data_IF_084970369790
#
_entry.id   IF_084970369790
#
_cell.length_a   1.000
_cell.length_b   1.000
_cell.length_c   1.000
_cell.angle_alpha   90.00
_cell.angle_beta   90.00
_cell.angle_gamma   90.00
#
_symmetry.space_group_name_H-M   'P 1'
#
loop_
_entity.id
_entity.type
_entity.pdbx_description
1 polymer ?
#
# COMPACT_ATOMS: atom_id res chain seq x y z
N UNK A 1 -49.57 55.66 28.23
CA UNK A 1 -48.60 54.23 28.63
C UNK A 1 -49.87 53.31 28.44
N UNK A 2 -49.81 52.65 27.81
CA UNK A 2 -50.76 51.11 27.81
C UNK A 2 -50.32 50.63 26.56
N UNK A 3 -49.14 49.35 26.41
CA UNK A 3 -48.96 48.64 25.81
C UNK A 3 -50.15 47.20 26.42
N UNK A 4 -50.84 46.61 25.49
CA UNK A 4 -51.08 45.19 25.03
C UNK A 4 -50.56 44.75 23.65
N UNK A 5 -49.92 43.72 23.61
CA UNK A 5 -50.38 42.08 23.82
C UNK A 5 -48.95 41.11 23.12
N UNK A 6 -49.37 40.32 23.49
CA UNK A 6 -49.10 39.22 22.36
C UNK A 6 -49.04 37.72 23.45
N UNK A 7 -50.11 37.06 22.87
CA UNK A 7 -50.36 35.48 23.33
C UNK A 7 -50.42 34.73 22.16
N UNK A 8 -50.08 33.29 22.38
CA UNK A 8 -49.82 32.23 21.52
C UNK A 8 -48.27 31.79 21.71
N UNK A 9 -48.10 30.87 22.19
CA UNK A 9 -48.54 29.22 21.80
C UNK A 9 -48.35 28.37 22.75
N UNK A 10 -49.08 27.43 23.17
CA UNK A 10 -48.95 25.79 24.03
C UNK A 10 -47.94 24.99 23.26
N UNK A 11 -47.08 24.33 23.72
CA UNK A 11 -47.03 22.91 23.82
C UNK A 11 -46.46 22.36 24.96
N UNK A 12 -46.89 20.89 25.02
CA UNK A 12 -47.46 20.14 25.89
C UNK A 12 -46.63 18.58 25.78
N UNK A 13 -45.57 18.70 26.54
CA UNK A 13 -44.16 17.61 26.88
C UNK A 13 -44.15 17.48 27.96
N UNK A 14 -45.00 16.93 28.79
CA UNK A 14 -43.95 16.86 30.21
C UNK A 14 -44.43 15.12 30.90
N UNK A 15 -45.04 14.19 30.27
CA UNK A 15 -45.19 13.03 31.24
C UNK A 15 -44.33 11.70 30.21
N UNK A 16 -44.31 12.25 28.98
CA UNK A 16 -43.63 10.75 28.73
C UNK A 16 -42.46 10.72 28.69
N UNK A 17 -41.77 11.52 29.23
CA UNK A 17 -40.19 11.39 29.69
C UNK A 17 -39.80 11.21 30.63
N UNK A 18 -40.80 10.86 32.05
CA UNK A 18 -40.63 10.69 33.02
C UNK A 18 -40.49 9.03 33.36
N UNK A 19 -41.83 8.57 32.91
CA UNK A 19 -41.41 6.75 32.51
C UNK A 19 -40.27 6.36 32.02
N UNK A 20 -40.08 7.07 30.52
CA UNK A 20 -38.86 6.45 29.77
C UNK A 20 -37.15 7.03 30.55
N UNK A 21 -37.12 8.01 31.20
CA UNK A 21 -35.78 8.05 32.39
C UNK A 21 -36.20 6.93 33.37
N UNK A 22 -37.07 6.84 33.93
CA UNK A 22 -37.08 5.22 35.17
C UNK A 22 -36.99 4.44 34.34
N UNK A 23 -37.51 3.80 33.02
CA UNK A 23 -37.15 2.50 32.44
C UNK A 23 -35.84 2.67 32.12
N UNK A 24 -35.14 3.35 31.27
CA UNK A 24 -33.47 3.20 31.65
C UNK A 24 -32.67 3.44 32.65
N UNK A 25 -33.17 4.31 33.68
CA UNK A 25 -32.68 3.77 35.23
C UNK A 25 -32.97 2.48 35.62
N UNK A 26 -33.68 1.84 35.65
CA UNK A 26 -33.98 0.39 36.04
C UNK A 26 -33.22 -0.47 35.51
N UNK A 27 -33.05 -0.09 33.85
CA UNK A 27 -32.34 -0.90 32.57
C UNK A 27 -30.59 -0.81 33.28
N UNK A 28 -30.25 0.32 33.36
CA UNK A 28 -28.77 0.67 33.66
C UNK A 28 -28.31 0.09 35.31
N UNK A 29 -29.65 0.60 35.90
CA UNK A 29 -29.07 -0.30 37.90
C UNK A 29 -28.94 -1.97 37.64
N UNK A 30 -29.75 -2.98 36.71
CA UNK A 30 -30.07 -4.03 36.49
C UNK A 30 -28.27 -4.36 35.66
N UNK A 31 -27.98 -4.00 34.96
CA UNK A 31 -26.48 -3.91 34.05
C UNK A 31 -25.37 -3.47 34.75
N UNK A 32 -25.56 -2.78 35.86
CA UNK A 32 -24.28 -2.88 36.76
C UNK A 32 -24.59 -3.74 37.74
N UNK A 33 -25.59 -4.35 38.58
CA UNK A 33 -25.45 -5.68 39.20
C UNK A 33 -25.13 -6.76 38.43
N UNK A 34 -25.96 -6.87 37.49
CA UNK A 34 -25.14 -8.25 36.24
C UNK A 34 -23.74 -7.97 36.08
N UNK A 35 -23.00 -6.87 35.81
CA UNK A 35 -21.44 -6.88 35.23
C UNK A 35 -20.65 -7.20 36.81
N UNK A 36 -21.42 -6.42 37.91
CA UNK A 36 -20.44 -6.57 39.23
C UNK A 36 -20.30 -8.25 39.73
N UNK A 37 -21.77 -9.18 39.37
CA UNK A 37 -21.53 -10.50 39.48
C UNK A 37 -21.34 -11.21 38.50
N UNK A 38 -21.36 -10.75 37.37
CA UNK A 38 -20.07 -11.84 36.31
C UNK A 38 -18.46 -11.55 36.47
N UNK A 39 -17.99 -10.05 36.85
CA UNK A 39 -16.80 -10.14 37.45
C UNK A 39 -16.50 -11.07 38.95
N UNK A 40 -17.30 -11.07 39.40
CA UNK A 40 -17.12 -11.78 40.64
C UNK A 40 -17.18 -13.20 40.41
N UNK A 41 -18.12 -13.69 39.61
CA UNK A 41 -18.24 -15.19 38.89
C UNK A 41 -16.74 -15.68 38.43
N UNK A 42 -16.34 -14.58 37.74
CA UNK A 42 -14.82 -14.96 36.82
C UNK A 42 -13.83 -14.81 37.95
N UNK A 43 -13.70 -13.77 39.13
CA UNK A 43 -12.54 -13.79 40.05
C UNK A 43 -12.87 -15.34 40.73
N UNK A 44 -13.90 -15.63 41.14
CA UNK A 44 -14.23 -17.05 41.83
C UNK A 44 -13.52 -17.94 40.97
N UNK A 45 -14.00 -18.07 39.76
CA UNK A 45 -14.00 -19.31 39.03
C UNK A 45 -12.09 -19.60 38.89
N UNK A 46 -11.52 -17.94 38.74
CA UNK A 46 -10.22 -18.00 38.56
C UNK A 46 -9.63 -18.09 39.80
N UNK A 47 -9.84 -18.12 40.89
CA UNK A 47 -9.42 -18.94 42.26
C UNK A 47 -9.61 -20.11 42.61
N UNK A 48 -10.80 -20.98 42.03
CA UNK A 48 -10.60 -21.89 42.41
C UNK A 48 -9.72 -22.85 41.39
N UNK A 49 -9.50 -22.28 40.20
CA UNK A 49 -8.34 -23.05 39.40
C UNK A 49 -7.14 -23.03 39.73
N UNK A 50 -6.60 -21.51 40.44
CA UNK A 50 -5.46 -21.34 40.66
C UNK A 50 -5.02 -22.16 42.05
N UNK A 51 -6.27 -22.17 43.06
CA UNK A 51 -6.17 -22.76 44.12
C UNK A 51 -5.84 -24.22 44.04
N UNK A 52 -6.63 -24.78 43.36
CA UNK A 52 -6.20 -26.23 42.72
C UNK A 52 -4.96 -26.81 42.43
N UNK A 53 -4.42 -25.73 41.01
CA UNK A 53 -2.97 -25.43 40.54
C UNK A 53 -2.22 -24.90 41.91
N UNK A 54 -2.05 -24.79 43.41
CA UNK A 54 -1.14 -24.57 44.27
C UNK A 54 -0.99 -26.21 45.09
N UNK A 55 -2.35 -26.49 45.04
CA UNK A 55 -2.63 -28.11 45.67
C UNK A 55 -1.38 -29.24 45.30
N UNK A 56 -1.55 -28.79 43.49
CA UNK A 56 -0.46 -30.08 43.04
C UNK A 56 0.50 -29.22 42.19
N UNK A 57 1.35 -27.72 43.08
CA UNK A 57 2.25 -27.55 42.65
C UNK A 57 3.70 -28.11 43.98
N UNK A 58 2.85 -28.68 45.08
CA UNK A 58 4.26 -29.31 46.10
C UNK A 58 4.59 -30.49 45.21
N UNK A 59 3.67 -31.33 45.14
CA UNK A 59 3.84 -32.70 44.70
C UNK A 59 4.59 -32.85 43.16
N UNK A 60 4.64 -32.02 42.35
CA UNK A 60 5.11 -31.72 41.10
C UNK A 60 6.32 -31.38 41.38
N UNK A 61 6.90 -30.69 42.24
CA UNK A 61 7.56 -29.85 42.70
C UNK A 61 8.73 -31.06 43.60
N UNK A 62 8.28 -31.53 44.17
CA UNK A 62 9.02 -32.46 45.32
C UNK A 62 9.18 -33.54 43.80
N UNK A 63 8.21 -34.36 43.15
CA UNK A 63 8.81 -35.11 42.06
C UNK A 63 9.72 -34.57 41.39
N UNK A 64 9.72 -33.41 40.63
CA UNK A 64 10.93 -33.08 40.10
C UNK A 64 11.88 -32.82 41.14
N UNK A 65 12.10 -31.91 41.71
CA UNK A 65 13.59 -32.47 43.15
C UNK A 65 13.78 -33.52 42.69
N UNK A 66 13.13 -34.67 42.95
CA UNK A 66 14.09 -35.67 43.13
C UNK A 66 14.85 -36.14 41.54
N UNK A 67 14.28 -36.20 40.57
CA UNK A 67 14.75 -36.03 39.11
C UNK A 67 16.35 -35.19 38.99
N UNK A 68 16.07 -33.73 39.72
CA UNK A 68 16.73 -32.67 39.61
C UNK A 68 17.62 -32.87 40.09
N UNK A 69 17.79 -32.96 41.23
CA UNK A 69 18.78 -33.85 42.17
C UNK A 69 20.09 -35.11 41.69
N UNK A 70 19.25 -35.67 41.02
CA UNK A 70 19.97 -36.91 40.27
C UNK A 70 20.64 -36.51 39.11
N UNK A 71 19.81 -35.47 38.39
CA UNK A 71 20.38 -35.52 37.12
C UNK A 71 21.73 -34.37 37.49
N UNK A 72 21.58 -33.60 38.42
CA UNK A 72 23.09 -32.91 39.00
C UNK A 72 24.02 -33.55 39.98
N UNK A 73 23.61 -34.95 40.54
CA UNK A 73 24.71 -35.78 40.72
C UNK A 73 24.87 -36.33 39.16
N UNK A 74 24.43 -36.95 38.64
CA UNK A 74 25.42 -37.36 37.45
C UNK A 74 26.06 -36.13 36.60
N UNK A 75 25.63 -34.79 36.55
CA UNK A 75 26.54 -34.28 36.03
C UNK A 75 27.70 -33.60 36.90
N UNK A 76 27.68 -33.82 37.80
CA UNK A 76 28.70 -33.44 39.21
C UNK A 76 29.48 -34.73 39.01
N UNK A 77 29.45 -36.23 39.38
CA UNK A 77 30.08 -37.14 38.29
C UNK A 77 30.99 -37.04 37.16
N UNK A 78 30.27 -36.94 35.93
CA UNK A 78 30.67 -36.65 34.67
C UNK A 78 31.42 -35.67 34.53
N UNK A 79 31.10 -34.77 35.30
CA UNK A 79 31.91 -32.95 35.75
C UNK A 79 33.35 -33.99 36.21
N UNK A 80 33.65 -34.06 37.04
CA UNK A 80 34.54 -34.99 37.76
C UNK A 80 35.45 -36.09 36.93
N UNK A 81 34.43 -36.92 36.04
CA UNK A 81 35.68 -37.60 34.66
C UNK A 81 35.61 -36.75 34.32
N UNK A 82 35.14 -35.51 33.07
CA UNK A 82 35.61 -34.78 32.65
C UNK A 82 36.93 -34.01 32.89
N UNK A 83 37.15 -34.18 34.21
CA UNK A 83 38.14 -33.16 34.58
C UNK A 83 39.43 -33.85 34.16
N UNK A 84 39.19 -35.34 34.56
CA UNK A 84 40.54 -36.60 34.12
C UNK A 84 40.56 -36.12 32.32
N UNK A 85 39.74 -36.00 31.31
CA UNK A 85 39.87 -35.70 29.85
C UNK A 85 39.27 -34.41 29.78
N UNK A 86 40.40 -33.67 29.64
CA UNK A 86 40.01 -32.20 29.53
C UNK A 86 39.60 -31.48 27.91
N UNK A 87 39.54 -32.66 27.09
CA UNK A 87 39.10 -31.97 25.92
C UNK A 87 37.20 -32.22 26.26
N UNK A 88 37.04 -33.33 26.50
CA UNK A 88 35.41 -33.55 26.53
C UNK A 88 34.85 -32.66 27.73
N UNK A 89 35.40 -31.99 28.38
CA UNK A 89 34.65 -30.83 29.64
C UNK A 89 34.83 -29.53 28.76
N UNK A 90 35.70 -29.14 28.03
CA UNK A 90 35.46 -28.05 27.16
C UNK A 90 34.69 -27.42 26.40
N UNK A 91 33.92 -28.56 25.32
CA UNK A 91 32.84 -28.87 25.12
C UNK A 91 32.02 -28.66 25.73
N UNK A 92 31.44 -29.50 26.44
CA UNK A 92 30.38 -29.20 27.92
C UNK A 92 29.96 -27.75 27.89
N UNK A 93 31.47 -27.11 28.74
CA UNK A 93 31.26 -25.74 29.20
C UNK A 93 30.66 -25.11 28.11
N UNK A 94 31.18 -24.93 27.43
CA UNK A 94 30.77 -24.34 26.11
C UNK A 94 29.72 -23.93 26.12
N UNK A 95 28.91 -25.76 25.29
CA UNK A 95 27.36 -26.00 25.32
C UNK A 95 26.60 -25.19 26.38
N UNK A 96 26.97 -25.77 27.54
CA UNK A 96 26.28 -24.88 28.98
C UNK A 96 26.14 -23.39 29.10
N UNK A 97 27.76 -22.84 28.41
CA UNK A 97 27.85 -21.39 28.75
C UNK A 97 26.60 -20.74 27.28
N UNK A 98 26.56 -21.42 26.28
CA UNK A 98 26.06 -20.68 25.08
C UNK A 98 24.58 -20.71 25.48
N UNK A 99 24.24 -22.12 26.04
CA UNK A 99 22.62 -22.26 26.56
C UNK A 99 22.21 -21.03 28.12
N UNK A 100 23.59 -20.79 28.66
CA UNK A 100 23.33 -19.92 30.03
C UNK A 100 23.16 -18.41 29.63
N UNK A 101 23.86 -18.03 28.30
CA UNK A 101 23.46 -16.55 27.86
C UNK A 101 22.12 -16.65 27.10
N UNK A 102 21.72 -15.12 27.77
CA UNK A 102 19.89 -14.63 27.57
C UNK A 102 19.89 -14.69 25.99
N UNK A 103 20.86 -14.57 24.81
CA UNK A 103 20.65 -13.95 23.55
C UNK A 103 20.94 -15.07 22.49
N UNK A 104 21.58 -16.30 22.85
CA UNK A 104 21.16 -17.27 22.47
C UNK A 104 20.26 -18.38 22.93
N UNK A 105 19.96 -18.47 24.02
CA UNK A 105 18.50 -18.61 24.65
C UNK A 105 17.04 -18.04 24.03
N UNK A 106 16.85 -17.11 23.81
CA UNK A 106 16.15 -15.84 23.07
C UNK A 106 15.92 -16.29 21.44
N UNK A 107 17.28 -16.56 20.75
CA UNK A 107 17.43 -17.16 19.64
C UNK A 107 16.22 -18.39 19.16
N UNK A 108 16.76 -19.21 19.84
CA UNK A 108 16.47 -20.67 20.09
C UNK A 108 15.16 -20.72 20.27
N UNK A 109 14.46 -19.83 21.11
CA UNK A 109 12.76 -20.34 21.48
C UNK A 109 12.23 -19.01 20.29
N UNK A 110 12.66 -17.93 19.92
CA UNK A 110 12.36 -17.65 18.69
C UNK A 110 11.89 -18.27 17.46
N UNK A 111 13.44 -19.05 16.93
CA UNK A 111 13.16 -19.76 15.69
C UNK A 111 12.90 -21.57 16.26
N UNK A 112 12.67 -22.28 17.04
CA UNK A 112 12.15 -23.50 17.18
C UNK A 112 10.48 -23.36 17.92
N UNK A 113 10.35 -22.82 19.02
CA UNK A 113 9.00 -22.41 19.36
C UNK A 113 8.06 -22.04 17.88
N UNK A 114 8.49 -20.91 16.80
CA UNK A 114 8.02 -20.92 15.68
C UNK A 114 7.21 -21.81 14.83
N UNK A 115 8.19 -22.48 14.95
CA UNK A 115 7.93 -24.19 14.34
C UNK A 115 6.90 -25.02 14.71
N UNK A 116 6.55 -24.91 15.93
CA UNK A 116 5.91 -25.86 16.71
C UNK A 116 4.62 -25.38 17.02
N UNK A 117 4.25 -24.11 16.21
CA UNK A 117 2.68 -23.26 15.78
C UNK A 117 2.00 -25.24 15.51
N UNK A 118 0.62 -24.88 16.48
CA UNK A 118 0.07 -26.00 16.21
C UNK A 118 -1.12 -26.16 14.56
N UNK A 119 -0.90 -27.52 13.87
CA UNK A 119 -1.73 -27.63 12.13
C UNK A 119 -2.65 -26.37 12.38
N UNK A 120 -3.47 -26.38 13.28
CA UNK A 120 -4.75 -25.20 13.14
C UNK A 120 -4.76 -23.72 13.30
N UNK A 121 -2.88 -23.38 13.83
CA UNK A 121 -2.87 -21.68 13.73
C UNK A 121 -2.08 -21.65 12.02
N UNK A 122 -1.52 -22.78 11.56
CA UNK A 122 -1.52 -22.46 9.94
C UNK A 122 -2.20 -22.58 9.41
N UNK A 123 -3.30 -23.62 9.65
CA UNK A 123 -4.50 -23.48 8.40
C UNK A 123 -5.28 -22.21 8.47
N UNK A 124 -5.46 -21.62 9.84
CA UNK A 124 -5.75 -19.74 10.14
C UNK A 124 -5.32 -18.64 9.34
N UNK A 125 -4.07 -19.15 9.17
CA UNK A 125 -2.88 -17.93 8.98
C UNK A 125 -2.84 -18.32 7.40
N UNK A 126 -3.07 -19.62 6.69
CA UNK A 126 -3.21 -19.98 5.27
C UNK A 126 -4.76 -19.08 4.99
N UNK A 127 -5.99 -19.12 5.11
CA UNK A 127 -7.01 -18.91 5.25
C UNK A 127 -6.88 -17.68 5.08
N UNK A 128 -6.80 -16.94 6.42
CA UNK A 128 -6.48 -15.51 6.09
C UNK A 128 -5.73 -14.65 4.55
N UNK A 129 -4.67 -15.72 4.61
CA UNK A 129 -3.93 -14.98 2.97
C UNK A 129 -4.32 -15.50 1.96
N UNK A 130 -5.36 -16.53 1.92
CA UNK A 130 -6.26 -16.86 0.97
C UNK A 130 -7.21 -15.47 0.77
N UNK A 131 -8.06 -15.21 1.76
CA UNK A 131 -8.90 -14.14 2.03
C UNK A 131 -8.23 -12.85 1.19
N UNK A 132 -7.41 -12.32 2.65
CA UNK A 132 -6.36 -11.23 1.76
C UNK A 132 -5.98 -11.50 0.64
N UNK A 133 -5.62 -12.19 -0.28
CA UNK A 133 -4.92 -12.20 -1.47
C UNK A 133 -6.18 -12.28 -2.59
N UNK A 134 -7.34 -12.86 -2.21
CA UNK A 134 -8.59 -12.62 -3.19
C UNK A 134 -9.21 -10.98 -3.16
N UNK A 135 -9.01 -10.51 -1.96
CA UNK A 135 -9.77 -9.18 -2.11
C UNK A 135 -8.53 -8.44 -3.13
N UNK A 136 -7.30 -8.39 -2.47
CA UNK A 136 -6.32 -7.51 -3.71
C UNK A 136 -6.37 -8.27 -5.38
N UNK A 137 -6.77 -9.55 -5.50
CA UNK A 137 -6.60 -9.40 -7.11
C UNK A 137 -8.24 -8.99 -7.95
N UNK A 138 -9.29 -9.01 -6.63
CA UNK A 138 -10.73 -8.73 -6.98
C UNK A 138 -10.16 -6.89 -6.98
N UNK A 139 -9.49 -6.06 -6.42
CA UNK A 139 -9.20 -4.62 -6.46
C UNK A 139 -8.49 -4.29 -7.90
N UNK A 140 -7.36 -5.49 -8.28
CA UNK A 140 -7.11 -5.44 -9.27
C UNK A 140 -7.32 -5.53 -10.77
N UNK A 141 -8.29 -6.76 -10.41
CA UNK A 141 -9.43 -6.61 -11.75
C UNK A 141 -10.34 -5.65 -12.28
N UNK A 142 -10.60 -4.95 -11.43
CA UNK A 142 -11.20 -3.31 -11.45
C UNK A 142 -10.58 -2.48 -11.89
N UNK A 143 -9.23 -2.27 -11.11
CA UNK A 143 -8.67 -1.32 -11.73
C UNK A 143 -7.73 -1.35 -13.14
N UNK A 144 -7.18 -2.90 -13.30
CA UNK A 144 -7.30 -3.22 -14.74
C UNK A 144 -7.95 -2.70 -15.99
N UNK A 145 -9.35 -3.45 -15.52
CA UNK A 145 -10.69 -2.55 -16.08
C UNK A 145 -10.63 -0.88 -16.81
N UNK A 146 -10.27 -0.50 -15.96
CA UNK A 146 -10.78 1.11 -15.95
C UNK A 146 -9.18 1.65 -16.56
N UNK A 147 -8.01 0.94 -16.68
CA UNK A 147 -6.86 1.35 -17.21
C UNK A 147 -7.12 0.88 -18.67
N UNK A 148 -7.51 -0.86 -19.18
CA UNK A 148 -7.63 -0.80 -20.39
C UNK A 148 -8.67 -0.19 -21.33
N UNK A 149 -9.73 0.39 -20.47
CA UNK A 149 -10.54 1.34 -21.10
C UNK A 149 -10.30 2.71 -21.20
N UNK A 150 -9.42 3.52 -20.69
CA UNK A 150 -8.82 4.54 -20.85
C UNK A 150 -7.69 4.37 -21.67
N UNK A 151 -7.06 3.56 -22.10
CA UNK A 151 -6.17 3.02 -22.86
C UNK A 151 -6.88 2.96 -24.00
N UNK A 152 -7.68 2.32 -24.13
CA UNK A 152 -8.61 1.71 -25.42
C UNK A 152 -9.60 2.86 -25.60
N UNK A 153 -9.96 4.28 -25.68
CA UNK A 153 -10.33 5.23 -25.95
C UNK A 153 -9.02 6.29 -26.25
N UNK A 154 -7.61 6.72 -25.25
CA UNK A 154 -6.62 7.46 -25.84
C UNK A 154 -6.33 6.58 -27.25
N UNK A 155 -6.03 5.81 -27.16
CA UNK A 155 -5.82 4.84 -28.77
C UNK A 155 -6.49 5.48 -29.85
N UNK A 156 -8.37 5.42 -29.98
CA UNK A 156 -8.69 5.50 -30.71
C UNK A 156 -8.53 7.16 -31.34
N UNK A 157 -8.53 7.96 -30.07
CA UNK A 157 -8.58 9.28 -30.19
C UNK A 157 -7.18 9.76 -30.88
N UNK A 158 -6.10 8.86 -30.48
CA UNK A 158 -5.24 9.41 -30.98
C UNK A 158 -5.13 8.65 -33.08
N UNK A 159 -5.40 7.54 -32.75
CA UNK A 159 -5.50 7.08 -33.95
C UNK A 159 -6.76 8.09 -35.23
N UNK A 160 -7.68 8.94 -34.56
CA UNK A 160 -8.03 9.71 -34.93
C UNK A 160 -7.69 10.96 -35.61
N UNK A 161 -7.09 11.41 -34.04
CA UNK A 161 -5.93 13.16 -34.61
C UNK A 161 -5.36 12.38 -35.58
N UNK A 162 -4.81 11.16 -35.70
CA UNK A 162 -3.53 10.75 -36.69
C UNK A 162 -4.46 10.62 -38.30
N UNK A 163 -5.44 10.41 -38.62
CA UNK A 163 -5.86 10.39 -39.52
C UNK A 163 -6.13 11.78 -39.96
N UNK A 164 -6.80 13.12 -39.19
CA UNK A 164 -7.06 14.43 -39.43
C UNK A 164 -6.05 14.79 -39.91
N UNK A 165 -5.02 14.56 -38.99
CA UNK A 165 -3.53 15.58 -39.23
C UNK A 165 -2.60 15.02 -40.82
N UNK A 166 -2.95 14.03 -40.73
CA UNK A 166 -2.71 13.08 -42.49
C UNK A 166 -3.67 13.77 -43.51
N UNK A 167 -5.02 13.71 -43.25
CA UNK A 167 -5.52 14.53 -44.50
C UNK A 167 -5.52 15.82 -44.87
N UNK A 168 -5.07 16.66 -43.64
CA UNK A 168 -4.89 18.29 -43.09
C UNK A 168 -3.33 18.54 -44.52
N UNK A 169 -2.80 17.87 -43.82
CA UNK A 169 -1.22 17.82 -44.69
C UNK A 169 -1.38 17.47 -45.93
N UNK A 170 -1.88 16.54 -46.18
CA UNK A 170 -2.47 16.07 -48.28
C UNK A 170 -2.91 17.21 -48.74
N UNK A 171 -3.56 18.23 -47.91
CA UNK A 171 -4.46 19.61 -48.49
C UNK A 171 -3.40 20.38 -48.78
N UNK A 172 -2.94 20.53 -47.67
CA UNK A 172 -1.55 21.77 -47.32
C UNK A 172 -0.41 21.03 -48.84
N UNK A 173 -0.17 19.81 -48.94
CA UNK A 173 0.75 19.49 -49.91
C UNK A 173 0.25 19.87 -51.36
N UNK A 174 -0.76 19.92 -51.36
CA UNK A 174 -1.69 20.19 -52.92
C UNK A 174 -1.90 21.60 -53.00
N UNK A 175 -2.46 22.64 -52.24
CA UNK A 175 -1.77 23.81 -52.16
C UNK A 175 -0.70 24.58 -52.47
N UNK A 176 0.03 23.66 -51.70
CA UNK A 176 1.60 24.47 -51.83
C UNK A 176 2.14 23.76 -52.95
N UNK A 177 1.99 22.80 -53.63
CA UNK A 177 2.54 22.79 -55.40
C UNK A 177 1.63 23.23 -56.37
N UNK A 178 0.39 23.74 -56.01
CA UNK A 178 -0.34 24.78 -56.97
C UNK A 178 0.37 26.46 -56.23
N UNK A 179 0.44 26.57 -55.91
CA UNK A 179 1.29 27.73 -55.71
C UNK A 179 2.48 28.30 -56.44
N UNK A 180 3.18 26.89 -56.17
CA UNK A 180 4.64 26.88 -57.14
C UNK A 180 4.14 26.92 -58.10
N UNK A 181 3.40 26.03 -58.58
CA UNK A 181 3.04 26.21 -60.39
C UNK A 181 2.89 27.45 -60.48
N UNK A 182 2.09 28.38 -59.90
CA UNK A 182 1.50 29.91 -60.26
C UNK A 182 2.85 30.61 -60.13
N UNK A 183 3.78 30.23 -59.06
CA UNK A 183 5.07 30.98 -58.68
C UNK A 183 6.04 31.51 -59.91
N UNK A 184 6.31 29.84 -60.12
CA UNK A 184 6.93 29.58 -61.31
C UNK A 184 6.78 29.71 -62.97
N UNK A 185 5.34 29.90 -63.07
CA UNK A 185 4.34 30.61 -64.04
C UNK A 185 4.64 32.06 -64.34
N UNK A 186 4.73 32.91 -63.09
CA UNK A 186 4.73 34.49 -62.69
C UNK A 186 6.33 34.61 -62.91
N UNK A 187 7.07 33.70 -62.41
CA UNK A 187 8.45 33.82 -62.62
C UNK A 187 8.82 33.68 -63.69
N UNK A 188 8.45 33.01 -64.56
CA UNK A 188 8.75 32.79 -66.34
C UNK A 188 8.04 34.01 -67.17
N UNK A 189 6.76 34.38 -66.63
CA UNK A 189 6.86 35.71 -67.51
C UNK A 189 7.16 37.23 -66.93
N UNK A 190 7.97 37.17 -65.52
CA UNK A 190 8.70 38.25 -65.45
C UNK A 190 10.13 38.45 -65.97
N UNK A 191 10.98 37.02 -65.85
CA UNK A 191 11.56 36.45 -66.77
C UNK A 191 11.93 36.77 -67.87
N UNK A 192 10.52 37.02 -68.92
CA UNK A 192 10.40 36.92 -70.40
C UNK A 192 10.41 38.69 -70.77
N UNK A 193 9.30 39.56 -69.34
CA UNK A 193 9.33 40.98 -69.70
C UNK A 193 10.70 41.62 -69.59
N UNK A 194 11.71 40.98 -68.67
CA UNK A 194 12.99 41.91 -68.62
C UNK A 194 13.48 41.46 -69.94
N UNK A 195 13.12 40.14 -70.83
CA UNK A 195 13.89 39.62 -71.21
C UNK A 195 14.21 40.64 -73.17
N UNK A 196 12.42 41.16 -73.13
CA UNK A 196 11.70 41.50 -74.24
C UNK A 196 12.24 42.92 -74.28
N UNK A 197 12.60 44.05 -72.98
CA UNK A 197 13.28 44.75 -72.56
C UNK A 197 14.63 45.28 -71.99
N UNK A 198 16.19 44.88 -73.09
CA UNK A 198 17.76 45.13 -73.45
C UNK A 198 17.81 46.23 -74.01
N UNK A 199 16.97 47.22 -73.83
CA UNK A 199 17.69 48.84 -73.93
C UNK A 199 17.55 49.93 -73.18
N UNK A 200 17.18 50.07 -72.01
CA UNK A 200 17.90 51.28 -71.46
C UNK A 200 18.53 51.10 -69.85
N UNK A 201 19.79 50.76 -69.65
CA UNK A 201 20.24 50.88 -68.25
C UNK A 201 22.01 51.12 -68.80
N UNK A 202 22.51 51.29 -69.67
CA UNK A 202 23.64 51.90 -69.16
C UNK A 202 24.35 53.02 -68.68
N UNK A 203 24.85 52.98 -67.54
CA UNK A 203 24.70 53.78 -66.64
C UNK A 203 25.48 53.33 -64.98
N UNK A 204 26.67 53.52 -64.85
CA UNK A 204 27.61 53.79 -64.01
C UNK A 204 26.74 53.98 -62.76
N UNK A 205 27.40 53.07 -61.23
CA UNK A 205 28.56 52.59 -60.63
C UNK A 205 28.40 52.39 -59.18
N UNK A 206 29.35 51.25 -59.04
CA UNK A 206 29.62 50.94 -57.58
C UNK A 206 28.98 51.14 -56.61
N UNK A 207 28.97 49.77 -55.71
CA UNK A 207 28.73 49.59 -54.00
C UNK A 207 28.01 48.60 -53.98
N UNK A 208 29.15 47.30 -53.08
CA UNK A 208 28.86 46.80 -52.47
C UNK A 208 27.17 45.43 -52.38
N UNK A 209 27.52 44.40 -52.24
CA UNK A 209 26.72 42.96 -52.05
C UNK A 209 25.62 43.17 -52.15
N UNK A 210 25.04 42.49 -52.89
CA UNK A 210 24.40 40.73 -52.66
C UNK A 210 24.34 40.17 -54.42
N UNK A 211 24.20 38.65 -53.88
CA UNK A 211 23.44 37.72 -54.52
C UNK A 211 22.93 37.93 -55.82
N UNK A 212 23.68 38.41 -57.05
CA UNK A 212 24.01 37.98 -58.38
C UNK A 212 24.36 36.43 -58.94
N UNK A 213 23.26 35.05 -58.40
CA UNK A 213 23.46 33.86 -58.12
C UNK A 213 21.84 33.66 -58.95
N UNK A 214 21.57 33.08 -60.42
CA UNK A 214 20.50 32.24 -60.58
C UNK A 214 19.37 32.57 -60.70
N UNK A 215 18.85 33.02 -61.56
CA UNK A 215 17.86 32.66 -62.77
C UNK A 215 17.96 31.94 -63.12
N UNK A 216 17.62 30.48 -63.13
CA UNK A 216 17.34 29.10 -64.10
C UNK A 216 18.80 28.22 -63.97
N UNK A 217 17.92 27.23 -63.12
CA UNK A 217 19.01 25.76 -62.57
C UNK A 217 17.59 24.91 -63.23
N UNK A 218 16.68 24.46 -63.69
CA UNK A 218 16.08 23.76 -63.97
C UNK A 218 16.42 22.30 -63.88
N UNK A 219 16.27 21.29 -63.22
CA UNK A 219 16.56 19.59 -62.90
C UNK A 219 15.01 19.30 -63.09
#
# INVERSE_FOLDING_TARGET
MSQGDSSSSKSSDGDASSEAAASLASIAENLQRSAIESARAVQHNSSTHFRAFQNFLPEAVSQYRTYEDAFFNKVKDGLMIAREHQALGVGLAISAALLAMRAPRRFLFRHTLGRFQSEEARYASAEKNVKDLNLSVDILKKESVKLLQRTALAEKEMKYGHTELVSAGIQYQQLAKSAYKVENQAAGCICGFNFEAPEICAGQTDNEDQRVRGCCVTN
#
